data_IF_659063311758
#
_entry.id   IF_659063311758
#
_cell.length_a   1.000
_cell.length_b   1.000
_cell.length_c   1.000
_cell.angle_alpha   90.00
_cell.angle_beta   90.00
_cell.angle_gamma   90.00
#
_symmetry.space_group_name_H-M   'P 1'
#
loop_
_entity.id
_entity.type
_entity.pdbx_description
1 polymer ?
#
# COMPACT_ATOMS: atom_id res chain seq x y z
N UNK A 1 32.76 1.51 18.00
CA UNK A 1 32.87 2.40 16.70
C UNK A 1 31.57 1.44 16.24
N UNK A 2 30.87 2.48 15.34
CA UNK A 2 29.63 1.98 14.81
C UNK A 2 29.89 1.59 13.37
N UNK A 3 29.44 0.27 12.93
CA UNK A 3 28.79 -0.20 11.67
C UNK A 3 27.89 -0.47 11.30
N UNK A 4 27.27 0.63 10.49
CA UNK A 4 26.30 0.10 9.87
C UNK A 4 25.78 -0.30 8.32
N UNK A 5 24.40 -1.14 8.40
CA UNK A 5 24.48 -1.55 6.72
C UNK A 5 22.89 -0.82 6.25
N UNK A 6 22.88 -0.31 5.01
CA UNK A 6 22.20 0.03 4.61
C UNK A 6 21.74 -0.96 3.25
N UNK A 7 21.24 -1.16 2.63
CA UNK A 7 20.19 -2.42 1.87
C UNK A 7 19.14 -1.55 0.99
N UNK A 8 19.11 -1.47 -0.03
CA UNK A 8 17.62 -1.09 -1.01
C UNK A 8 17.09 -2.47 -1.24
N UNK A 9 15.92 -2.51 -1.13
CA UNK A 9 14.97 -3.39 -1.61
C UNK A 9 13.99 -3.32 -2.48
N UNK A 10 13.90 -3.74 -3.75
CA UNK A 10 13.18 -3.89 -5.23
C UNK A 10 12.08 -5.08 -4.99
N UNK A 11 10.64 -5.03 -4.83
CA UNK A 11 9.86 -5.59 -4.80
C UNK A 11 10.08 -7.12 -5.54
N UNK A 12 10.30 -7.00 -7.02
CA UNK A 12 10.33 -7.87 -8.04
C UNK A 12 10.89 -9.02 -8.28
N UNK A 13 11.87 -8.17 -6.91
CA UNK A 13 13.47 -9.61 -7.09
C UNK A 13 12.54 -10.40 -5.86
N UNK A 14 11.56 -10.37 -4.94
CA UNK A 14 10.97 -11.17 -4.14
C UNK A 14 9.64 -11.87 -4.85
N UNK A 15 9.24 -11.47 -6.24
CA UNK A 15 8.01 -12.06 -6.61
C UNK A 15 7.80 -13.28 -6.32
N UNK A 16 8.80 -14.50 -5.79
CA UNK A 16 8.41 -15.85 -5.62
C UNK A 16 7.99 -15.83 -4.48
N UNK A 17 8.71 -15.39 -3.32
CA UNK A 17 7.97 -15.26 -1.95
C UNK A 17 6.37 -14.15 -1.72
N UNK A 18 6.00 -14.22 -2.84
CA UNK A 18 4.79 -13.24 -2.83
C UNK A 18 3.33 -13.99 -2.24
N UNK A 19 3.22 -15.17 -2.81
CA UNK A 19 1.99 -16.72 -2.55
C UNK A 19 2.36 -16.69 -0.96
N UNK A 20 3.88 -17.29 -0.39
CA UNK A 20 3.85 -17.46 0.50
C UNK A 20 3.41 -16.15 1.71
N UNK A 21 3.93 -15.57 1.47
CA UNK A 21 3.53 -13.91 1.96
C UNK A 21 2.19 -13.68 2.34
N UNK A 22 1.20 -13.60 0.75
CA UNK A 22 -0.15 -13.21 0.96
C UNK A 22 -0.75 -14.34 1.80
N UNK A 23 -0.18 -15.41 1.51
CA UNK A 23 -0.58 -17.20 2.43
C UNK A 23 -1.01 -16.86 4.08
N UNK A 24 0.33 -16.19 4.40
CA UNK A 24 0.79 -15.19 5.80
C UNK A 24 -0.40 -14.56 6.29
N UNK A 25 -0.23 -13.13 5.75
CA UNK A 25 -0.34 -11.99 5.71
C UNK A 25 -2.15 -11.95 5.74
N UNK A 26 -2.68 -12.86 4.88
CA UNK A 26 -4.45 -12.57 4.62
C UNK A 26 -5.42 -13.26 5.53
N UNK A 27 -4.85 -14.17 6.10
CA UNK A 27 -5.79 -14.50 7.73
C UNK A 27 -5.17 -13.32 9.26
N UNK A 28 -4.37 -12.95 9.02
CA UNK A 28 -3.76 -11.68 9.87
C UNK A 28 -4.80 -10.36 9.96
N UNK A 29 -4.83 -10.17 8.53
CA UNK A 29 -5.94 -9.19 7.80
C UNK A 29 -7.27 -9.23 8.16
N UNK A 30 -7.79 -10.26 8.14
CA UNK A 30 -9.33 -11.18 8.43
C UNK A 30 -9.38 -10.83 9.78
N UNK A 31 -8.73 -11.12 10.46
CA UNK A 31 -8.59 -11.16 11.91
C UNK A 31 -8.45 -10.03 12.52
N UNK A 32 -8.13 -9.10 11.76
CA UNK A 32 -7.62 -7.38 12.72
C UNK A 32 -6.11 -7.29 13.06
N UNK A 33 -5.74 -8.43 13.06
CA UNK A 33 -4.42 -8.32 13.91
C UNK A 33 -3.25 -7.35 13.11
N UNK A 34 -3.54 -7.27 11.79
CA UNK A 34 -3.02 -6.19 10.79
C UNK A 34 -4.11 -5.32 10.58
N UNK A 35 -4.09 -4.22 11.26
CA UNK A 35 -4.46 -2.98 11.05
C UNK A 35 -3.95 -1.92 9.78
N UNK A 36 -4.99 -1.81 8.94
CA UNK A 36 -4.49 -0.73 7.81
C UNK A 36 -5.48 0.53 8.28
N UNK A 37 -4.71 1.68 7.31
CA UNK A 37 -5.36 3.18 6.64
C UNK A 37 -5.25 2.98 5.37
N UNK A 38 -6.64 4.21 5.00
CA UNK A 38 -6.82 4.31 3.32
C UNK A 38 -7.50 5.60 3.51
N UNK A 39 -7.13 6.68 2.52
CA UNK A 39 -7.28 7.39 1.84
C UNK A 39 -8.26 7.36 0.82
N UNK A 40 -9.55 7.24 0.85
CA UNK A 40 -10.39 6.89 -0.58
C UNK A 40 -10.74 8.23 -1.17
N UNK A 41 -10.45 8.37 -2.56
CA UNK A 41 -10.58 9.59 -3.43
C UNK A 41 -11.90 8.59 -4.20
N UNK A 42 -13.14 9.18 -4.62
CA UNK A 42 -14.27 8.60 -4.59
C UNK A 42 -14.47 9.40 -6.05
N UNK A 43 -14.41 8.70 -7.53
CA UNK A 43 -14.31 9.14 -8.65
C UNK A 43 -13.15 9.52 -9.36
N UNK A 44 -13.01 8.33 -10.90
CA UNK A 44 -12.05 8.47 -11.10
C UNK A 44 -10.84 9.91 -11.61
N UNK A 45 -12.03 10.76 -12.02
CA UNK A 45 -11.52 12.04 -11.92
C UNK A 45 -10.81 12.37 -11.16
N UNK A 46 -11.05 12.26 -9.91
CA UNK A 46 -10.06 12.08 -8.71
C UNK A 46 -8.87 11.61 -8.79
N UNK A 47 -8.18 11.07 -9.58
CA UNK A 47 -6.81 10.59 -10.28
C UNK A 47 -5.31 12.02 -9.82
N UNK A 48 -5.71 12.83 -10.61
CA UNK A 48 -4.66 13.54 -10.67
C UNK A 48 -4.03 14.51 -9.23
N UNK A 49 -5.35 14.77 -8.97
CA UNK A 49 -5.75 15.43 -7.06
C UNK A 49 -4.91 13.95 -6.19
N UNK A 50 -5.43 13.06 -6.07
CA UNK A 50 -4.85 12.14 -5.19
C UNK A 50 -3.17 12.21 -5.75
N UNK A 51 -3.05 11.33 -6.40
CA UNK A 51 -1.57 11.78 -7.37
C UNK A 51 -0.54 13.28 -7.22
N UNK A 52 -0.89 14.06 -6.83
CA UNK A 52 -0.29 14.76 -6.42
C UNK A 52 -0.81 15.24 -4.71
N UNK A 53 -1.15 15.14 -4.57
CA UNK A 53 -1.43 15.10 -2.71
C UNK A 53 -0.31 14.35 -2.01
N UNK A 54 -0.12 12.91 -2.40
CA UNK A 54 1.16 12.11 -2.09
C UNK A 54 2.30 12.72 -2.11
N UNK A 55 2.91 13.78 -3.13
CA UNK A 55 3.61 14.39 -2.78
C UNK A 55 3.99 15.32 -1.82
N UNK A 56 2.18 15.81 -1.19
CA UNK A 56 2.01 16.76 -0.37
C UNK A 56 2.04 16.58 0.88
N UNK A 57 2.07 14.94 1.73
CA UNK A 57 1.43 14.49 2.41
C UNK A 57 -0.35 14.05 2.49
N UNK A 58 -0.54 14.54 1.43
CA UNK A 58 -2.42 14.91 1.86
C UNK A 58 -3.33 13.49 2.08
N UNK A 59 -2.36 12.24 1.96
CA UNK A 59 -3.18 11.26 2.88
C UNK A 59 -2.77 10.01 3.80
N UNK A 60 -3.39 9.99 4.58
CA UNK A 60 -3.20 8.88 5.98
C UNK A 60 -2.88 7.67 5.53
N UNK A 61 -2.01 6.87 5.19
CA UNK A 61 -1.95 5.49 4.45
C UNK A 61 -2.32 5.43 3.26
N UNK A 62 -2.99 4.27 2.92
CA UNK A 62 -2.85 4.22 1.31
C UNK A 62 -3.66 5.05 0.59
N UNK A 63 -3.35 5.55 -0.57
CA UNK A 63 -4.17 6.13 -1.06
C UNK A 63 -4.70 5.46 -2.53
N UNK A 64 -6.35 5.84 -2.45
CA UNK A 64 -7.02 4.40 -3.40
C UNK A 64 -7.97 5.79 -4.09
N UNK A 65 -8.08 5.18 -5.33
CA UNK A 65 -9.46 6.03 -6.33
C UNK A 65 -10.28 5.01 -6.91
N UNK A 66 -11.26 5.24 -6.21
CA UNK A 66 -12.37 4.92 -7.06
C UNK A 66 -12.94 4.95 -8.03
N UNK A 67 -12.44 3.87 -8.90
CA UNK A 67 -12.55 4.17 -10.66
C UNK A 67 -13.64 4.52 -11.04
N UNK A 68 -14.85 3.37 -10.59
CA UNK A 68 -16.30 2.85 -11.18
C UNK A 68 -16.80 2.09 -9.64
N UNK A 69 -18.35 2.26 -9.83
CA UNK A 69 -19.59 1.41 -8.54
C UNK A 69 -19.33 0.13 -9.59
N UNK A 70 -18.41 -0.56 -10.27
CA UNK A 70 -18.74 -1.77 -10.88
C UNK A 70 -18.47 -2.94 -9.29
N UNK A 71 -20.01 -3.80 -9.06
CA UNK A 71 -19.93 -4.78 -7.98
C UNK A 71 -18.49 -5.88 -7.55
#
# INVERSE_FOLDING_TARGET
>A
MKELTVRGIYITTYVKEFGAALAEMVPLVKKGDIKFKETLFDGFEKMPRAFIGLFKGDNTGKALVKASNYP
#
